data_IF_379832579908
#
_entry.id   IF_379832579908
#
_cell.length_a   1.000
_cell.length_b   1.000
_cell.length_c   1.000
_cell.angle_alpha   90.00
_cell.angle_beta   90.00
_cell.angle_gamma   90.00
#
_symmetry.space_group_name_H-M   'P 1'
#
loop_
_entity.id
_entity.type
_entity.pdbx_description
1 polymer ?
#
# COMPACT_ATOMS: atom_id res chain seq x y z
N UNK A 1 -8.92 10.35 0.15
CA UNK A 1 -9.19 9.20 1.31
C UNK A 1 -10.25 8.49 0.43
N UNK A 2 -11.03 9.29 -0.42
CA UNK A 2 -12.01 8.15 -1.50
C UNK A 2 -11.55 7.35 -2.16
N UNK A 3 -10.10 7.09 -2.61
CA UNK A 3 -10.00 6.18 -3.40
C UNK A 3 -9.08 4.88 -2.59
N UNK A 4 -8.64 5.51 -1.47
CA UNK A 4 -8.30 4.42 -0.29
C UNK A 4 -9.05 3.45 -0.24
N UNK A 5 -10.13 4.18 0.43
CA UNK A 5 -11.50 3.30 0.84
C UNK A 5 -11.80 2.34 -0.61
N UNK A 6 -11.67 2.50 -1.48
CA UNK A 6 -12.76 2.11 -2.79
C UNK A 6 -11.11 0.75 -3.05
N UNK A 7 -9.98 1.10 -3.02
CA UNK A 7 -8.58 0.22 -2.90
C UNK A 7 -8.85 -0.83 -2.21
N UNK A 8 -8.53 -0.19 -0.66
CA UNK A 8 -8.86 -1.61 0.09
C UNK A 8 -10.05 -2.52 -0.09
N UNK A 9 -11.51 -1.77 -0.47
CA UNK A 9 -12.30 -2.89 -0.58
C UNK A 9 -12.34 -4.02 -1.13
N UNK A 10 -11.59 -3.39 -2.56
CA UNK A 10 -11.14 -4.47 -3.73
C UNK A 10 -10.35 -5.50 -2.97
N UNK A 11 -9.11 -5.12 -2.32
CA UNK A 11 -7.69 -5.94 -1.54
C UNK A 11 -8.59 -6.98 -0.81
N UNK A 12 -9.27 -6.52 0.12
CA UNK A 12 -9.58 -6.79 1.37
C UNK A 12 -11.00 -8.49 0.71
N UNK A 13 -11.98 -7.88 -0.03
CA UNK A 13 -12.62 -9.18 -0.71
C UNK A 13 -11.69 -10.04 -1.67
N UNK A 14 -10.69 -9.59 -1.84
CA UNK A 14 -10.41 -10.42 -2.95
C UNK A 14 -8.75 -11.50 -1.48
N UNK A 15 -8.36 -10.65 -0.82
CA UNK A 15 -6.84 -11.07 -0.14
C UNK A 15 -7.13 -10.93 1.50
N UNK A 16 -8.49 -11.52 2.08
CA UNK A 16 -8.87 -11.60 3.10
C UNK A 16 -8.48 -12.79 3.95
N UNK A 17 -8.58 -13.97 3.00
CA UNK A 17 -7.62 -15.30 3.40
C UNK A 17 -6.14 -14.91 3.70
N UNK A 18 -5.36 -14.21 2.52
CA UNK A 18 -4.08 -14.38 2.32
C UNK A 18 -3.36 -14.22 3.77
N UNK A 19 -1.95 -15.32 3.34
CA UNK A 19 -0.93 -14.97 4.47
C UNK A 19 -0.26 -14.23 4.49
N UNK A 20 -0.03 -13.66 3.23
CA UNK A 20 0.42 -12.36 3.42
C UNK A 20 0.24 -11.37 2.04
N UNK A 21 0.22 -9.72 2.38
CA UNK A 21 -0.50 -9.22 0.76
C UNK A 21 0.59 -7.96 1.22
N UNK A 22 1.26 -8.07 -0.41
CA UNK A 22 2.10 -7.25 -0.67
C UNK A 22 1.60 -6.28 -1.49
N UNK A 23 1.91 -4.82 -0.96
CA UNK A 23 1.03 -3.76 -1.54
C UNK A 23 2.23 -2.90 -1.81
N UNK A 24 1.73 -1.98 -2.46
CA UNK A 24 3.19 -0.37 -2.86
C UNK A 24 2.95 0.25 -2.23
N UNK A 25 3.72 1.15 -1.51
CA UNK A 25 4.02 2.12 -0.94
C UNK A 25 3.63 3.05 -1.24
N UNK A 26 2.93 4.16 -1.86
CA UNK A 26 2.14 5.40 -2.04
C UNK A 26 4.13 6.14 -1.42
N UNK A 27 4.02 7.25 -2.28
CA UNK A 27 5.24 8.15 -2.59
C UNK A 27 4.93 9.04 -1.29
N UNK A 28 5.73 9.36 -0.08
CA UNK A 28 5.32 10.56 0.63
C UNK A 28 4.92 12.34 -0.47
N UNK A 29 3.90 12.80 0.86
CA UNK A 29 3.94 14.00 -0.21
C UNK A 29 5.20 14.87 -0.01
N UNK A 30 5.51 15.87 -0.51
CA UNK A 30 6.70 16.91 -1.09
C UNK A 30 7.01 17.72 0.19
N UNK A 31 5.58 18.04 0.73
CA UNK A 31 5.18 19.28 1.77
C UNK A 31 5.31 18.40 2.71
N UNK A 32 5.58 18.77 4.05
CA UNK A 32 5.26 17.81 5.33
C UNK A 32 4.20 18.45 6.25
N UNK A 33 3.46 19.41 5.65
CA UNK A 33 1.56 19.66 5.59
C UNK A 33 0.97 18.18 5.64
N UNK A 34 1.24 17.45 4.61
CA UNK A 34 0.65 16.35 3.90
C UNK A 34 1.15 15.12 4.79
N UNK A 35 1.97 15.24 5.89
CA UNK A 35 2.48 13.80 6.05
C UNK A 35 1.23 13.06 7.07
N UNK A 36 0.51 13.85 7.71
CA UNK A 36 -0.88 14.01 8.52
C UNK A 36 -1.64 12.76 8.01
N UNK A 37 -2.06 13.72 6.25
CA UNK A 37 -2.84 12.73 5.34
C UNK A 37 -2.37 11.47 4.30
N UNK A 38 -1.21 11.54 4.81
CA UNK A 38 -0.41 10.60 4.51
C UNK A 38 -0.41 9.37 5.12
N UNK A 39 -0.43 9.50 6.50
CA UNK A 39 -0.45 8.42 7.45
C UNK A 39 -1.88 7.59 7.04
N UNK A 40 -2.58 8.81 7.87
CA UNK A 40 -4.00 8.35 7.44
C UNK A 40 -4.48 7.49 5.90
N UNK A 41 -4.46 7.97 5.12
CA UNK A 41 -4.28 7.13 3.70
C UNK A 41 -3.75 5.74 3.95
N UNK A 42 -2.40 5.32 4.27
CA UNK A 42 -1.73 3.90 4.60
C UNK A 42 -2.96 3.32 5.70
N UNK A 43 -3.16 3.80 6.71
CA UNK A 43 -3.97 3.24 7.49
C UNK A 43 -5.56 2.65 7.26
N UNK A 44 -6.48 3.84 6.39
CA UNK A 44 -7.74 3.15 5.34
C UNK A 44 -7.33 2.25 4.45
N UNK A 45 -6.02 1.82 3.90
CA UNK A 45 -5.55 1.39 2.66
C UNK A 45 -4.95 0.17 3.33
N UNK A 46 -4.80 -0.36 4.55
CA UNK A 46 -4.47 -1.44 4.81
C UNK A 46 -5.36 -1.88 6.48
N UNK A 47 -6.52 -1.37 6.45
CA UNK A 47 -7.49 -1.31 7.12
C UNK A 47 -8.53 -2.72 7.51
N UNK A 48 -8.54 -3.69 8.00
CA UNK A 48 -8.62 -4.74 7.94
C UNK A 48 -8.04 -6.12 7.61
N UNK A 49 -6.68 -5.98 6.97
CA UNK A 49 -5.80 -6.92 6.59
C UNK A 49 -4.36 -7.42 7.35
N UNK A 50 -4.56 -8.48 8.03
CA UNK A 50 -3.81 -8.88 8.95
C UNK A 50 -2.04 -8.91 8.59
N UNK A 51 -1.54 -9.05 8.11
CA UNK A 51 -0.11 -9.70 7.32
C UNK A 51 -0.43 -8.51 6.39
N UNK A 52 0.41 -7.11 5.79
CA UNK A 52 0.68 -6.29 5.11
C UNK A 52 2.22 -6.24 4.87
N UNK A 53 3.19 -6.19 4.21
CA UNK A 53 4.21 -5.80 3.49
C UNK A 53 4.02 -4.47 2.04
N UNK A 54 4.53 -3.53 3.07
CA UNK A 54 4.21 -2.10 1.76
C UNK A 54 6.01 -2.33 0.99
N UNK A 55 6.01 -2.13 0.02
CA UNK A 55 7.33 -2.26 -1.09
C UNK A 55 7.12 -0.89 -1.80
N UNK A 56 8.16 -0.55 -1.83
CA UNK A 56 8.73 0.61 -2.36
C UNK A 56 10.16 0.45 -2.92
N UNK A 57 10.18 0.66 -4.45
CA UNK A 57 11.26 0.37 -5.37
C UNK A 57 11.87 2.20 -5.27
N UNK A 58 13.36 1.62 -5.56
CA UNK A 58 14.23 2.99 -5.35
C UNK A 58 14.30 3.75 -6.82
N UNK A 59 13.37 3.09 -7.94
CA UNK A 59 13.56 3.29 -8.97
C UNK A 59 14.22 3.03 -9.88
N UNK A 60 15.12 2.17 -9.81
CA UNK A 60 16.38 1.83 -10.44
C UNK A 60 16.63 0.40 -10.62
N UNK A 61 15.27 -0.23 -10.43
CA UNK A 61 15.50 -1.51 -10.32
C UNK A 61 14.97 -2.15 -11.47
N UNK A 62 15.96 -3.09 -12.20
CA UNK A 62 15.49 -3.75 -13.36
C UNK A 62 15.90 -5.25 -13.35
N UNK A 63 14.29 -6.01 -13.38
CA UNK A 63 14.28 -7.50 -12.98
C UNK A 63 14.96 -7.83 -15.22
N UNK A 64 16.08 -8.73 -14.77
CA UNK A 64 16.39 -9.49 -16.65
C UNK A 64 16.45 -10.89 -16.43
N UNK A 65 16.65 -11.61 -15.29
CA UNK A 65 16.24 -13.06 -14.93
C UNK A 65 15.61 -13.09 -13.76
N UNK A 66 14.35 -13.94 -14.10
CA UNK A 66 13.91 -14.82 -12.44
C UNK A 66 14.21 -16.18 -12.46
N UNK A 67 14.68 -15.93 -11.22
CA UNK A 67 15.21 -17.82 -11.10
C UNK A 67 14.39 -18.03 -10.50
#
# INVERSE_FOLDING_TARGET
>A
MHTAVRLNGVVLDKSQDAQLVLLNMPGPPKNRQGDENYMEFLEVLTEGLNRVLLVRGSGREVVTIYS
#
